data_IF_926450490496
#
_entry.id   IF_926450490496
#
_cell.length_a   1.000
_cell.length_b   1.000
_cell.length_c   1.000
_cell.angle_alpha   90.00
_cell.angle_beta   90.00
_cell.angle_gamma   90.00
#
_symmetry.space_group_name_H-M   'P 1'
#
loop_
_entity.id
_entity.type
_entity.pdbx_description
1 polymer ?
#
# COMPACT_ATOMS: atom_id res chain seq x y z
N UNK A 1 25.76 7.27 -20.26
CA UNK A 1 25.18 8.35 -18.70
C UNK A 1 26.14 7.08 -17.65
N UNK A 2 27.04 8.27 -17.15
CA UNK A 2 27.86 8.01 -16.25
C UNK A 2 27.50 7.02 -14.93
N UNK A 3 28.04 6.19 -14.12
CA UNK A 3 27.45 5.39 -12.78
C UNK A 3 27.39 7.26 -11.89
N UNK A 4 27.95 7.74 -11.73
CA UNK A 4 27.78 8.74 -10.93
C UNK A 4 26.38 9.93 -11.39
N UNK A 5 25.85 9.88 -12.94
CA UNK A 5 24.64 10.52 -13.11
C UNK A 5 23.18 9.34 -12.74
N UNK A 6 23.69 8.02 -13.07
CA UNK A 6 22.57 7.18 -12.91
C UNK A 6 22.57 7.26 -11.20
N UNK A 7 23.85 7.40 -10.13
CA UNK A 7 23.53 7.39 -8.87
C UNK A 7 22.45 9.01 -8.41
N UNK A 8 22.39 9.53 -9.24
CA UNK A 8 21.99 10.93 -9.08
C UNK A 8 20.10 10.94 -9.32
N UNK A 9 19.90 9.26 -9.61
CA UNK A 9 18.52 9.42 -9.95
C UNK A 9 18.15 8.52 -9.11
N UNK A 10 18.61 7.75 -7.86
CA UNK A 10 18.03 6.62 -7.19
C UNK A 10 17.41 7.51 -6.41
N UNK A 11 16.07 6.79 -5.40
CA UNK A 11 15.54 7.13 -4.46
C UNK A 11 15.75 5.65 -3.57
N UNK A 12 16.49 5.75 -2.73
CA UNK A 12 16.77 4.55 -1.51
C UNK A 12 16.60 4.64 -0.33
N UNK A 13 15.84 2.84 -0.07
CA UNK A 13 15.86 2.63 1.16
C UNK A 13 16.69 2.42 1.92
N UNK A 14 16.34 2.51 3.33
CA UNK A 14 17.02 2.60 4.87
C UNK A 14 16.79 0.94 4.96
N UNK A 15 18.10 0.66 5.97
CA UNK A 15 18.11 -0.42 6.53
C UNK A 15 17.14 -0.08 8.14
N UNK A 16 16.67 0.74 8.80
CA UNK A 16 16.08 0.90 9.92
C UNK A 16 16.05 2.53 10.45
N UNK A 17 15.50 2.91 11.91
CA UNK A 17 14.94 3.99 11.82
C UNK A 17 16.13 5.21 12.09
N UNK A 18 17.54 4.73 12.48
CA UNK A 18 18.60 5.48 12.20
C UNK A 18 19.88 4.85 11.29
N UNK A 19 20.22 5.76 10.30
CA UNK A 19 21.30 5.45 9.11
C UNK A 19 22.30 4.95 9.67
N UNK A 20 22.63 3.49 9.32
CA UNK A 20 24.23 3.09 9.60
C UNK A 20 25.29 4.21 8.92
N UNK A 21 26.48 3.66 9.42
CA UNK A 21 27.86 4.56 9.12
C UNK A 21 28.04 4.11 7.58
N UNK A 22 27.49 2.95 6.99
CA UNK A 22 27.66 3.06 5.69
C UNK A 22 26.79 3.10 4.71
N UNK A 23 25.31 3.39 5.49
CA UNK A 23 24.18 4.43 4.77
C UNK A 23 24.54 6.13 4.79
N UNK A 24 25.32 6.08 5.44
CA UNK A 24 25.74 7.66 6.08
C UNK A 24 26.63 7.95 4.94
N UNK A 25 27.72 6.98 4.85
CA UNK A 25 28.75 7.32 3.64
C UNK A 25 28.17 6.82 2.40
N UNK A 26 27.79 5.79 2.17
CA UNK A 26 27.35 5.65 0.74
C UNK A 26 26.16 6.87 0.12
N UNK A 27 25.53 7.87 1.13
CA UNK A 27 24.40 8.88 0.97
C UNK A 27 25.63 10.06 0.23
N UNK A 28 26.21 10.38 1.24
CA UNK A 28 27.70 11.48 1.06
C UNK A 28 28.17 11.60 -0.07
N UNK A 29 28.56 10.08 -0.65
CA UNK A 29 29.52 9.70 -1.54
C UNK A 29 28.41 10.19 -2.64
N UNK A 30 27.27 9.28 -3.07
CA UNK A 30 26.63 9.35 -4.58
C UNK A 30 25.61 9.94 -4.46
N UNK A 31 24.92 11.09 -3.34
CA UNK A 31 24.29 11.90 -3.25
C UNK A 31 22.92 11.72 -4.18
N UNK A 32 22.34 10.76 -3.91
CA UNK A 32 21.14 10.20 -4.45
C UNK A 32 19.91 11.30 -4.43
N UNK A 33 18.54 11.31 -5.75
CA UNK A 33 17.50 11.74 -5.97
C UNK A 33 17.05 12.22 -4.86
N UNK A 34 17.34 10.91 -3.85
CA UNK A 34 16.23 10.73 -2.26
C UNK A 34 16.38 9.43 -1.58
N UNK A 35 15.83 9.64 -0.60
CA UNK A 35 15.74 8.40 0.27
C UNK A 35 13.81 8.30 0.25
N UNK A 36 13.76 6.71 0.57
CA UNK A 36 12.23 6.34 0.68
C UNK A 36 12.53 6.02 2.19
N UNK A 37 10.85 6.46 2.91
CA UNK A 37 11.15 5.85 4.49
C UNK A 37 9.47 4.55 4.32
N UNK A 38 9.70 3.47 5.16
CA UNK A 38 9.23 2.50 5.18
C UNK A 38 8.72 2.57 6.87
N UNK A 39 7.54 1.60 7.10
CA UNK A 39 7.48 1.39 8.27
C UNK A 39 8.72 0.93 9.70
N UNK A 40 9.75 0.36 9.26
CA UNK A 40 11.17 0.12 9.53
C UNK A 40 11.95 1.28 10.20
N UNK A 41 11.46 2.28 9.56
CA UNK A 41 12.01 3.92 9.65
C UNK A 41 11.85 4.89 10.74
N UNK A 42 10.38 4.18 11.24
CA UNK A 42 9.52 4.71 11.77
C UNK A 42 9.19 4.38 13.14
N UNK A 43 9.29 4.79 13.93
CA UNK A 43 8.39 4.60 15.05
C UNK A 43 8.10 4.78 16.10
N UNK A 44 8.12 6.36 15.79
CA UNK A 44 7.56 7.77 16.67
C UNK A 44 7.95 9.29 15.99
N UNK A 45 6.70 9.71 16.42
CA UNK A 45 6.90 11.66 15.43
C UNK A 45 8.78 11.92 16.12
N UNK A 46 8.84 12.41 17.74
CA UNK A 46 10.31 12.47 17.35
C UNK A 46 11.29 12.35 16.68
N UNK A 47 11.10 10.60 17.07
CA UNK A 47 12.43 9.54 16.14
C UNK A 47 12.37 10.19 15.04
N UNK A 48 11.27 10.30 13.54
CA UNK A 48 11.38 10.25 12.56
C UNK A 48 11.54 11.83 12.38
N UNK A 49 10.86 12.43 12.91
CA UNK A 49 11.33 14.09 12.44
C UNK A 49 13.01 14.24 12.71
N UNK A 50 13.88 13.81 13.83
CA UNK A 50 15.22 13.72 13.88
C UNK A 50 15.48 12.96 12.51
N UNK A 51 15.33 11.65 12.10
CA UNK A 51 15.58 11.07 11.06
C UNK A 51 15.92 11.75 10.20
N UNK A 52 14.63 12.82 9.75
CA UNK A 52 14.87 12.90 8.72
C UNK A 52 14.98 14.78 7.91
N UNK A 53 15.60 15.22 9.73
CA UNK A 53 16.54 16.16 10.11
C UNK A 53 17.87 15.86 9.62
N UNK A 54 18.19 14.95 10.24
CA UNK A 54 19.50 14.29 9.74
C UNK A 54 20.18 13.77 8.53
N UNK A 55 19.07 13.32 7.71
CA UNK A 55 19.22 13.03 6.47
C UNK A 55 19.64 14.51 5.14
N UNK A 56 18.71 15.78 5.78
CA UNK A 56 18.24 16.67 5.40
C UNK A 56 19.86 17.49 5.43
N UNK A 57 20.24 17.66 6.54
CA UNK A 57 21.78 18.27 6.94
C UNK A 57 22.82 17.17 6.15
N UNK A 58 22.11 15.85 6.19
CA UNK A 58 23.36 14.92 5.61
C UNK A 58 23.96 14.97 4.09
N UNK A 59 22.75 15.35 3.63
CA UNK A 59 22.83 15.45 1.81
C UNK A 59 21.78 16.60 1.46
N UNK A 60 21.98 18.18 1.15
CA UNK A 60 21.40 18.81 1.03
C UNK A 60 21.04 19.00 -0.09
N UNK A 61 19.68 19.02 -0.25
CA UNK A 61 19.07 18.66 -1.83
C UNK A 61 18.31 17.12 -1.86
N UNK A 62 18.64 16.32 -0.88
CA UNK A 62 17.75 14.78 -0.99
C UNK A 62 16.44 15.08 -0.51
N UNK A 63 15.58 14.28 -1.02
CA UNK A 63 13.85 14.18 -1.28
C UNK A 63 13.54 13.01 -0.24
N UNK A 64 13.17 13.18 0.52
CA UNK A 64 12.73 12.46 1.54
C UNK A 64 11.41 11.93 1.08
N UNK A 65 10.56 10.80 1.27
CA UNK A 65 9.32 10.20 0.51
C UNK A 65 9.14 9.09 1.22
N UNK A 66 7.96 8.93 1.21
CA UNK A 66 6.95 7.63 1.73
C UNK A 66 5.71 7.26 1.25
N UNK A 67 5.48 6.06 1.05
CA UNK A 67 4.01 5.18 0.28
C UNK A 67 3.16 5.53 1.43
N UNK A 68 2.41 6.72 2.03
CA UNK A 68 1.39 7.19 2.86
C UNK A 68 0.20 7.46 2.40
N UNK A 69 -0.19 6.42 1.60
CA UNK A 69 -1.38 6.13 0.74
C UNK A 69 -2.93 6.70 1.34
N UNK A 70 -2.65 6.12 2.79
CA UNK A 70 -3.48 5.63 3.58
C UNK A 70 -4.53 4.56 3.48
N UNK A 71 -5.32 3.73 4.53
CA UNK A 71 -5.64 3.03 5.07
C UNK A 71 -4.49 1.25 4.78
N UNK A 72 -4.49 0.89 4.01
CA UNK A 72 -3.37 -0.37 4.51
C UNK A 72 -1.94 0.07 4.31
N UNK A 73 -1.74 0.72 2.97
CA UNK A 73 -0.40 1.59 2.92
C UNK A 73 -0.19 2.88 3.46
N UNK A 74 0.61 2.87 4.73
CA UNK A 74 0.29 4.23 5.47
C UNK A 74 1.72 3.95 6.11
N UNK A 75 3.22 3.61 5.77
CA UNK A 75 4.16 3.40 6.17
C UNK A 75 4.56 4.42 7.30
N UNK A 76 4.49 5.15 7.44
CA UNK A 76 4.72 6.30 8.57
C UNK A 76 3.59 6.25 9.44
N UNK A 77 2.91 5.91 9.76
CA UNK A 77 1.25 5.29 10.72
C UNK A 77 1.54 5.64 11.88
N UNK A 78 2.68 5.47 12.28
CA UNK A 78 3.46 4.94 14.11
C UNK A 78 3.62 6.52 14.33
N UNK A 79 4.05 7.58 13.15
CA UNK A 79 4.70 8.79 13.44
C UNK A 79 3.24 9.79 13.62
N UNK A 80 2.68 9.32 12.41
CA UNK A 80 1.78 10.49 11.51
C UNK A 80 -0.11 10.14 11.69
N UNK A 81 -0.28 9.05 12.14
CA UNK A 81 -1.22 8.67 12.04
C UNK A 81 -1.50 7.77 10.63
N UNK A 82 -3.18 6.71 10.76
CA UNK A 82 -3.43 6.28 9.69
C UNK A 82 -4.69 7.27 8.47
N UNK A 83 -4.48 7.51 7.84
CA UNK A 83 -5.54 7.90 7.27
C UNK A 83 -6.90 6.83 6.37
N UNK A 84 -7.92 7.50 6.07
CA UNK A 84 -9.01 6.60 5.55
C UNK A 84 -8.30 5.77 4.07
N UNK A 85 -8.85 4.61 4.05
CA UNK A 85 -8.86 3.95 2.75
C UNK A 85 -9.02 4.68 1.70
N UNK A 86 -8.55 4.90 0.32
CA UNK A 86 -9.11 5.40 -0.64
C UNK A 86 -10.25 5.13 -1.63
N UNK A 87 -10.51 3.65 -1.14
CA UNK A 87 -11.88 3.27 -1.43
C UNK A 87 -13.16 3.78 -0.90
N UNK A 88 -13.12 3.96 0.93
CA UNK A 88 -14.11 4.59 1.54
C UNK A 88 -14.10 5.94 1.00
N UNK A 89 -13.21 6.92 0.65
CA UNK A 89 -13.70 8.37 0.13
C UNK A 89 -14.37 8.12 -0.97
N UNK A 90 -13.70 7.66 -2.54
CA UNK A 90 -14.21 6.97 -3.02
C UNK A 90 -16.02 6.45 -3.21
N UNK A 91 -15.69 5.28 -1.80
CA UNK A 91 -17.36 5.07 -1.98
C UNK A 91 -18.73 6.37 -1.22
N UNK A 92 -17.42 7.39 0.04
CA UNK A 92 -18.21 8.86 0.21
C UNK A 92 -18.85 9.63 -0.93
N UNK A 93 -17.88 9.53 -1.77
CA UNK A 93 -18.08 10.57 -3.23
C UNK A 93 -18.28 11.64 -2.82
N UNK A 94 -17.14 12.53 -2.12
CA UNK A 94 -16.95 13.26 -1.27
C UNK A 94 -15.87 14.01 -1.53
N UNK A 95 -15.56 14.60 -2.59
CA UNK A 95 -14.07 15.59 -2.71
C UNK A 95 -13.54 16.61 -2.44
N UNK A 96 -14.67 17.13 -1.48
CA UNK A 96 -13.95 18.56 0.05
C UNK A 96 -13.68 17.64 1.23
N UNK A 97 -14.37 16.24 1.54
CA UNK A 97 -14.03 15.95 2.41
C UNK A 97 -12.58 15.06 1.94
N UNK A 98 -12.45 14.41 0.76
CA UNK A 98 -11.16 13.53 0.14
C UNK A 98 -10.05 15.05 0.26
N UNK A 99 -9.98 15.81 0.02
CA UNK A 99 -9.43 17.31 -0.13
C UNK A 99 -8.71 17.40 1.41
N UNK A 100 -9.49 17.61 2.17
CA UNK A 100 -9.74 18.03 3.32
C UNK A 100 -8.57 17.06 4.34
N UNK A 101 -8.29 15.26 4.07
CA UNK A 101 -8.07 14.27 4.56
C UNK A 101 -6.83 14.02 4.01
N UNK A 102 -6.55 14.44 2.75
CA UNK A 102 -5.30 14.22 2.42
C UNK A 102 -4.55 15.77 2.31
N UNK A 103 -5.02 16.68 2.69
CA UNK A 103 -4.38 18.62 3.18
C UNK A 103 -3.90 17.97 4.54
N UNK A 104 -4.86 17.46 5.58
CA UNK A 104 -4.39 16.54 7.01
C UNK A 104 -3.27 15.83 6.34
N UNK A 105 -3.30 14.76 5.55
CA UNK A 105 -2.23 13.43 5.61
C UNK A 105 -1.08 14.41 4.98
N UNK A 106 -0.88 15.62 4.19
CA UNK A 106 0.16 15.78 3.88
C UNK A 106 0.95 17.06 5.21
N UNK A 107 0.01 17.69 5.54
CA UNK A 107 0.31 18.79 6.87
C UNK A 107 1.42 17.66 7.98
N UNK A 108 1.13 16.59 8.32
CA UNK A 108 1.44 15.51 9.02
C UNK A 108 2.87 15.28 8.78
N UNK A 109 2.82 14.82 7.41
CA UNK A 109 4.12 14.63 6.22
C UNK A 109 5.11 15.61 6.55
N UNK A 110 4.98 16.60 6.10
CA UNK A 110 5.96 17.61 6.04
C UNK A 110 6.12 17.96 7.39
N UNK A 111 5.32 17.91 8.78
CA UNK A 111 5.85 18.45 9.93
C UNK A 111 6.77 17.55 10.46
N UNK A 112 6.91 16.05 10.13
CA UNK A 112 7.94 15.04 10.27
C UNK A 112 9.36 15.42 8.97
N UNK A 113 9.38 15.98 8.23
CA UNK A 113 10.29 16.63 7.08
C UNK A 113 10.11 15.30 6.03
N UNK A 114 8.88 14.97 5.67
CA UNK A 114 8.88 14.23 3.97
C UNK A 114 8.46 15.37 3.14
N UNK A 115 9.35 15.15 1.76
CA UNK A 115 9.22 16.46 1.29
C UNK A 115 8.31 15.69 -0.24
N UNK A 116 7.93 14.47 0.16
CA UNK A 116 7.28 13.88 -0.99
C UNK A 116 6.24 12.91 -1.11
N UNK A 117 5.29 12.44 -0.90
CA UNK A 117 4.34 11.53 -0.69
C UNK A 117 4.26 10.80 -2.24
N UNK A 118 4.27 9.49 -2.26
CA UNK A 118 3.59 8.40 -2.79
C UNK A 118 2.45 8.08 -3.26
N UNK A 119 1.76 8.94 -3.43
CA UNK A 119 0.37 8.88 -3.28
C UNK A 119 -0.07 10.35 -4.20
N UNK A 120 -1.59 9.86 -4.12
CA UNK A 120 -2.43 8.87 -5.09
C UNK A 120 -2.42 7.64 -5.64
N UNK A 121 -2.87 6.49 -5.27
CA UNK A 121 -3.07 5.63 -6.40
C UNK A 121 -4.47 6.26 -7.32
N UNK A 122 -3.74 6.31 -8.42
CA UNK A 122 -4.96 6.78 -9.46
C UNK A 122 -5.29 5.53 -10.41
N UNK A 123 -4.85 4.38 -10.19
CA UNK A 123 -5.62 3.10 -10.73
C UNK A 123 -6.90 2.98 -10.50
N UNK A 124 -7.36 2.49 -11.40
CA UNK A 124 -8.77 2.22 -11.89
C UNK A 124 -9.29 0.50 -11.26
N UNK A 125 -10.23 0.31 -10.34
CA UNK A 125 -9.78 -1.08 -10.19
C UNK A 125 -11.19 -1.79 -10.89
N UNK A 126 -10.69 -2.63 -11.87
CA UNK A 126 -11.86 -2.72 -13.13
C UNK A 126 -11.60 -4.44 -12.70
N UNK A 127 -10.90 -4.95 -12.62
CA UNK A 127 -10.44 -6.32 -11.94
C UNK A 127 -10.86 -6.83 -10.60
N UNK A 128 -12.22 -7.86 -10.48
CA UNK A 128 -12.70 -7.28 -8.91
C UNK A 128 -11.66 -8.68 -8.19
N UNK A 129 -11.07 -9.32 -8.86
CA UNK A 129 -9.47 -10.19 -7.86
C UNK A 129 -8.31 -9.70 -8.04
N UNK A 130 -8.30 -8.32 -8.10
CA UNK A 130 -6.63 -7.68 -8.42
C UNK A 130 -6.57 -7.53 -6.81
N UNK A 131 -5.17 -8.55 -7.00
CA UNK A 131 -4.07 -8.85 -5.82
C UNK A 131 -3.57 -7.66 -4.87
N UNK A 132 -3.28 -6.54 -5.93
CA UNK A 132 -2.19 -5.17 -5.46
C UNK A 132 -2.71 -4.08 -4.93
N UNK A 133 -3.65 -3.83 -5.54
CA UNK A 133 -4.52 -2.27 -5.82
C UNK A 133 -5.86 -2.77 -4.59
N UNK A 134 -6.72 -3.53 -4.54
CA UNK A 134 -8.25 -3.22 -4.35
C UNK A 134 -8.38 -1.66 -3.54
N UNK A 135 -8.35 -1.59 -1.99
CA UNK A 135 -8.72 -1.07 -1.07
C UNK A 135 -8.45 0.80 -1.49
N UNK A 136 -6.44 0.38 -1.86
CA UNK A 136 -6.07 1.44 -2.28
C UNK A 136 -6.41 2.06 -3.64
N UNK A 137 -7.86 1.86 -4.54
CA UNK A 137 -8.15 2.48 -5.32
C UNK A 137 -9.63 3.67 -4.92
N UNK A 138 -9.43 4.69 -5.53
CA UNK A 138 -10.64 5.30 -5.22
C UNK A 138 -11.84 4.35 -6.08
N UNK A 139 -11.81 3.12 -6.09
CA UNK A 139 -12.81 3.20 -7.19
C UNK A 139 -12.70 2.08 -8.36
N UNK A 140 -13.79 1.94 -9.26
CA UNK A 140 -13.87 0.90 -10.32
C UNK A 140 -14.18 2.05 -11.63
N UNK A 141 -14.97 2.82 -11.08
CA UNK A 141 -15.43 4.08 -12.12
C UNK A 141 -14.32 4.83 -12.38
N UNK A 142 -13.95 4.91 -13.58
CA UNK A 142 -12.29 6.04 -13.91
C UNK A 142 -12.96 7.67 -13.96
N UNK A 143 -14.57 8.17 -13.96
CA UNK A 143 -14.84 9.31 -13.86
C UNK A 143 -15.00 9.69 -11.99
N UNK A 144 -15.33 8.39 -11.38
CA UNK A 144 -15.63 8.98 -9.96
C UNK A 144 -14.01 9.17 -9.38
N UNK A 145 -12.94 7.99 -9.83
CA UNK A 145 -11.41 7.68 -9.77
C UNK A 145 -11.17 8.70 -10.19
N UNK A 146 -11.15 10.17 -11.18
CA UNK A 146 -10.26 11.41 -11.75
C UNK A 146 -10.91 12.24 -10.61
N UNK A 147 -12.24 12.34 -10.29
CA UNK A 147 -12.93 13.38 -9.26
C UNK A 147 -11.84 13.11 -8.27
N UNK A 148 -11.93 11.90 -7.63
CA UNK A 148 -11.48 11.71 -6.29
C UNK A 148 -9.48 12.08 -6.48
N UNK A 149 -9.01 11.40 -7.44
CA UNK A 149 -7.52 11.97 -7.68
C UNK A 149 -7.62 13.11 -7.56
N UNK A 150 -8.17 14.25 -8.29
CA UNK A 150 -7.86 15.69 -7.73
C UNK A 150 -8.36 15.94 -6.86
N UNK A 151 -8.99 15.81 -6.25
CA UNK A 151 -9.19 15.92 -4.90
C UNK A 151 -8.25 15.47 -3.70
N UNK A 152 -7.92 14.47 -4.19
CA UNK A 152 -6.46 14.37 -3.06
C UNK A 152 -5.71 14.90 -3.20
N UNK A 153 -4.80 14.88 -5.01
CA UNK A 153 -3.49 15.80 -5.27
C UNK A 153 -3.93 17.56 -4.94
N UNK A 154 -4.90 17.84 -4.99
CA UNK A 154 -5.54 18.84 -4.25
C UNK A 154 -5.10 19.78 -3.13
N UNK A 155 -5.19 18.83 -2.22
CA UNK A 155 -5.06 18.61 -0.82
C UNK A 155 -3.61 18.07 -0.63
N UNK A 156 -3.12 17.24 -0.99
CA UNK A 156 -1.83 17.15 -0.45
C UNK A 156 -0.66 17.91 -1.26
N UNK A 157 -1.10 18.74 -2.00
CA UNK A 157 -0.11 19.50 -2.88
C UNK A 157 -0.41 21.11 -1.20
N UNK A 158 -1.53 21.08 -1.81
CA UNK A 158 -2.07 22.53 -0.50
C UNK A 158 -1.25 22.38 1.13
N UNK A 159 -1.49 21.04 1.62
CA UNK A 159 -1.00 20.24 2.62
C UNK A 159 0.76 20.83 2.48
N UNK A 160 1.38 20.75 1.52
CA UNK A 160 2.62 21.46 1.98
C UNK A 160 3.20 19.85 1.23
N UNK A 161 3.25 19.23 0.50
CA UNK A 161 3.95 17.80 0.07
C UNK A 161 3.89 17.90 -1.50
N UNK A 162 5.10 17.37 -1.94
CA UNK A 162 4.46 16.88 -3.69
C UNK A 162 4.19 15.29 -3.82
N UNK A 163 3.76 15.25 -5.04
CA UNK A 163 3.06 14.37 -5.14
C UNK A 163 3.19 13.44 -6.60
N UNK A 164 3.49 12.30 -5.95
CA UNK A 164 3.98 10.98 -7.30
C UNK A 164 2.80 10.09 -7.54
N UNK A 165 1.96 10.59 -8.66
CA UNK A 165 0.98 9.41 -8.98
C UNK A 165 1.05 8.09 -9.61
N UNK A 166 0.54 7.20 -9.05
CA UNK A 166 0.97 5.91 -9.51
C UNK A 166 -0.24 4.76 -9.89
N UNK A 167 -0.07 3.70 -10.50
CA UNK A 167 1.05 3.09 -11.08
C UNK A 167 0.96 2.78 -12.74
N UNK A 168 1.18 3.99 -13.57
CA UNK A 168 1.17 4.31 -14.59
C UNK A 168 1.72 3.09 -15.55
N UNK A 169 0.54 2.67 -16.38
CA UNK A 169 -0.69 3.17 -16.76
C UNK A 169 -1.81 3.03 -16.25
N UNK A 170 -1.45 1.61 -15.21
CA UNK A 170 -3.27 1.62 -14.73
C UNK A 170 -2.92 0.08 -13.96
N UNK A 171 -2.47 -0.12 -12.85
CA UNK A 171 -2.29 -1.48 -12.24
C UNK A 171 -3.59 -2.14 -12.17
N UNK A 172 -4.83 -1.56 -11.84
CA UNK A 172 -5.78 -1.97 -11.00
C UNK A 172 -6.89 -3.03 -12.40
N UNK A 173 -6.40 -3.15 -13.58
CA UNK A 173 -7.15 -4.28 -14.35
C UNK A 173 -5.95 -5.54 -14.38
N UNK A 174 -4.82 -5.49 -13.26
CA UNK A 174 -4.01 -6.76 -13.11
C UNK A 174 -4.61 -7.91 -12.30
N UNK A 175 -4.07 -9.01 -13.06
CA UNK A 175 -4.49 -10.33 -12.31
C UNK A 175 -3.38 -10.99 -11.48
N UNK A 176 -2.26 -10.78 -11.71
CA UNK A 176 -1.25 -10.97 -11.13
C UNK A 176 -0.58 -10.15 -10.54
N UNK A 177 0.32 -10.30 -8.98
CA UNK A 177 1.23 -9.24 -8.27
C UNK A 177 2.51 -9.36 -9.14
N UNK A 178 2.75 -7.91 -9.40
CA UNK A 178 4.13 -7.43 -9.84
C UNK A 178 5.14 -7.69 -8.87
N UNK A 179 5.48 -8.04 -7.56
CA UNK A 179 6.45 -8.08 -6.61
C UNK A 179 6.52 -9.72 -6.91
N UNK A 180 5.90 -10.43 -7.67
CA UNK A 180 6.10 -11.70 -7.70
C UNK A 180 6.83 -12.14 -8.90
N UNK A 181 5.47 -11.62 -10.10
CA UNK A 181 6.02 -11.98 -11.56
C UNK A 181 5.36 -11.03 -12.36
N UNK A 182 5.58 -10.53 -13.79
CA UNK A 182 4.91 -10.41 -14.47
C UNK A 182 3.71 -10.35 -14.83
N UNK A 183 3.03 -8.76 -14.74
CA UNK A 183 1.35 -8.83 -14.91
C UNK A 183 1.11 -8.33 -15.93
N UNK A 184 0.47 -8.74 -17.35
CA UNK A 184 -0.10 -8.00 -17.87
C UNK A 184 -1.40 -6.38 -17.35
N UNK A 185 -0.94 -5.39 -18.06
CA UNK A 185 -1.66 -4.03 -17.93
C UNK A 185 -3.27 -5.07 -18.43
N UNK A 186 -4.25 -5.00 -17.46
CA UNK A 186 -5.40 -5.51 -17.90
C UNK A 186 -6.03 -4.22 -18.58
N UNK A 187 -7.69 -4.73 -19.75
CA UNK A 187 -8.01 -3.59 -20.54
C UNK A 187 -8.76 -2.37 -19.37
N UNK A 188 -8.43 -1.30 -19.17
CA UNK A 188 -8.86 -0.34 -18.58
C UNK A 188 -7.69 0.21 -17.95
N UNK A 189 -6.33 0.12 -18.68
CA UNK A 189 -5.36 1.01 -18.31
C UNK A 189 -5.77 2.69 -18.81
N UNK A 190 -6.29 3.35 -18.17
CA UNK A 190 -7.15 4.64 -18.33
C UNK A 190 -6.06 5.51 -17.62
N UNK A 191 -5.53 6.81 -18.70
CA UNK A 191 -4.78 7.65 -18.41
C UNK A 191 -5.62 8.77 -17.50
N UNK A 192 -7.08 9.09 -17.88
CA UNK A 192 -7.70 10.02 -17.42
C UNK A 192 -7.49 10.59 -15.54
N UNK A 193 -7.36 9.43 -14.70
CA UNK A 193 -7.26 9.84 -13.55
C UNK A 193 -5.55 10.14 -13.24
N UNK A 194 -4.66 10.03 -14.43
CA UNK A 194 -3.40 10.22 -14.16
C UNK A 194 -3.29 12.02 -14.54
N UNK A 195 -3.74 12.06 -15.90
CA UNK A 195 -3.93 13.75 -16.22
C UNK A 195 -4.84 14.24 -15.98
N UNK A 196 -5.96 14.11 -14.78
CA UNK A 196 -6.34 14.56 -14.23
C UNK A 196 -6.01 15.12 -12.87
N UNK A 197 -4.86 14.75 -12.31
CA UNK A 197 -4.49 14.52 -11.29
C UNK A 197 -2.66 15.71 -11.38
N UNK A 198 -2.61 15.49 -12.46
CA UNK A 198 -1.46 16.09 -13.10
C UNK A 198 -1.87 17.73 -13.21
N UNK A 199 -2.83 17.94 -13.82
CA UNK A 199 -3.54 18.93 -14.09
C UNK A 199 -4.07 19.42 -12.59
N UNK A 200 -3.97 18.92 -11.30
CA UNK A 200 -4.29 19.70 -10.06
C UNK A 200 -3.22 19.46 -8.94
N UNK A 201 -1.81 19.68 -10.07
CA UNK A 201 -0.31 19.88 -9.42
C UNK A 201 0.21 18.72 -9.06
N UNK A 202 0.05 18.04 -9.34
CA UNK A 202 0.77 16.58 -8.88
C UNK A 202 1.87 16.68 -10.14
N UNK A 203 3.74 16.68 -9.86
CA UNK A 203 4.55 16.96 -10.44
C UNK A 203 5.25 15.30 -11.01
N UNK A 204 4.74 14.13 -10.06
CA UNK A 204 5.74 13.21 -10.69
C UNK A 204 4.57 12.04 -11.04
N UNK A 205 5.08 10.88 -12.09
CA UNK A 205 4.09 9.32 -12.01
C UNK A 205 5.00 8.31 -12.02
N UNK A 206 5.24 7.51 -10.94
CA UNK A 206 5.26 6.29 -10.39
C UNK A 206 4.99 5.28 -11.97
N UNK A 207 5.95 4.72 -13.03
CA UNK A 207 5.30 3.56 -14.00
C UNK A 207 5.52 2.40 -13.12
N UNK A 208 4.59 1.57 -13.32
CA UNK A 208 4.58 0.07 -12.54
C UNK A 208 5.12 -0.82 -13.47
N UNK A 209 5.65 -2.14 -13.32
CA UNK A 209 6.44 -3.19 -13.99
C UNK A 209 5.44 -4.11 -14.66
N UNK A 210 3.79 -3.40 -14.76
CA UNK A 210 3.62 -4.40 -15.79
C UNK A 210 3.33 -4.47 -17.03
N UNK A 211 3.51 -5.47 -17.53
CA UNK A 211 3.49 -5.52 -19.21
C UNK A 211 2.99 -4.43 -20.04
N UNK A 212 2.98 -4.27 -20.85
CA UNK A 212 2.78 -3.27 -22.10
C UNK A 212 2.29 -3.97 -23.67
N UNK A 213 1.17 -3.58 -24.45
CA UNK A 213 1.47 -3.60 -26.02
C UNK A 213 1.36 -5.36 -26.25
N UNK A 214 1.78 -5.37 -27.43
CA UNK A 214 1.86 -7.08 -27.72
C UNK A 214 3.13 -7.64 -27.20
N UNK A 215 3.63 -7.16 -27.04
CA UNK A 215 5.20 -7.55 -26.16
C UNK A 215 5.29 -8.29 -24.81
N UNK A 216 4.31 -7.17 -24.48
CA UNK A 216 4.09 -7.57 -22.75
C UNK A 216 5.38 -7.01 -21.94
N UNK A 217 6.21 -6.15 -22.81
CA UNK A 217 7.44 -5.95 -22.33
C UNK A 217 6.91 -4.83 -20.83
N UNK A 218 7.36 -4.85 -19.64
CA UNK A 218 7.08 -3.94 -18.43
C UNK A 218 7.19 -2.73 -18.76
N UNK A 219 6.26 -1.75 -18.92
CA UNK A 219 6.06 -0.43 -19.17
C UNK A 219 7.41 0.52 -18.91
N UNK A 220 8.15 0.05 -17.48
CA UNK A 220 9.57 0.77 -16.76
C UNK A 220 10.82 0.08 -18.25
N UNK A 221 10.56 -0.65 -18.74
CA UNK A 221 11.14 -1.16 -20.19
C UNK A 221 11.00 -0.84 -21.22
N UNK A 222 9.90 -0.20 -21.68
CA UNK A 222 9.37 -0.05 -23.25
C UNK A 222 9.39 1.44 -23.35
N UNK A 223 10.46 1.60 -24.16
CA UNK A 223 11.06 3.39 -24.26
C UNK A 223 9.84 3.67 -25.45
N UNK A 224 9.18 3.11 -26.22
CA UNK A 224 7.73 3.42 -26.92
C UNK A 224 6.93 3.73 -25.94
N UNK A 225 6.34 2.74 -25.05
CA UNK A 225 5.04 3.56 -24.38
C UNK A 225 5.64 4.76 -22.82
N UNK A 226 7.01 4.82 -22.65
CA UNK A 226 7.47 5.71 -21.80
C UNK A 226 7.53 6.85 -22.80
N UNK A 227 7.75 6.93 -23.60
CA UNK A 227 7.75 8.29 -25.00
C UNK A 227 6.22 8.64 -24.84
N UNK A 228 5.24 7.60 -25.50
CA UNK A 228 4.17 7.79 -25.42
C UNK A 228 3.20 8.75 -24.27
N UNK A 229 3.90 8.12 -22.93
CA UNK A 229 3.51 8.93 -21.96
C UNK A 229 3.99 10.11 -21.26
N UNK A 230 5.21 10.21 -22.37
CA UNK A 230 5.53 11.57 -21.76
C UNK A 230 5.29 12.91 -22.58
N UNK A 231 4.92 12.14 -23.97
CA UNK A 231 4.05 13.25 -24.84
C UNK A 231 2.00 13.40 -24.19
N UNK A 232 2.26 12.28 -23.74
CA UNK A 232 0.55 12.18 -23.10
C UNK A 232 0.36 13.02 -22.35
N UNK A 233 1.36 12.68 -20.93
CA UNK A 233 0.85 13.10 -19.34
C UNK A 233 1.65 14.50 -19.08
N UNK A 234 2.87 14.96 -20.70
CA UNK A 234 2.92 16.06 -19.96
C UNK A 234 2.31 17.41 -21.51
N UNK A 235 0.65 16.91 -21.88
CA UNK A 235 0.43 18.16 -22.92
C UNK A 235 -0.23 19.16 -22.27
N UNK A 236 -0.01 18.82 -20.87
CA UNK A 236 -0.95 20.29 -20.19
C UNK A 236 0.56 21.63 -19.85
N UNK A 237 1.87 21.29 -20.50
CA UNK A 237 2.91 21.79 -20.58
C UNK A 237 3.69 22.02 -19.03
N UNK A 238 3.49 20.48 -18.38
CA UNK A 238 3.90 20.35 -17.32
C UNK A 238 4.88 18.92 -18.11
N UNK A 239 6.27 18.85 -17.26
CA UNK A 239 6.98 17.90 -17.80
C UNK A 239 7.40 16.81 -16.52
N UNK A 240 6.41 15.93 -16.27
CA UNK A 240 5.99 15.47 -15.01
C UNK A 240 7.77 14.12 -14.56
N UNK A 241 8.20 14.07 -13.62
CA UNK A 241 8.72 12.95 -13.18
C UNK A 241 8.22 11.81 -13.49
N UNK A 242 9.38 10.84 -14.47
CA UNK A 242 9.01 9.28 -14.58
C UNK A 242 9.50 8.58 -13.43
N UNK A 243 8.64 7.91 -12.22
CA UNK A 243 9.55 7.01 -11.58
C UNK A 243 9.35 5.77 -11.91
N UNK A 244 10.45 4.94 -12.19
CA UNK A 244 10.28 3.95 -11.98
C UNK A 244 9.93 3.18 -10.57
N UNK A 245 8.78 2.17 -10.48
CA UNK A 245 8.20 1.31 -9.48
C UNK A 245 9.55 0.85 -8.59
N UNK A 246 9.36 0.15 -7.53
CA UNK A 246 10.50 -0.78 -7.08
C UNK A 246 11.52 -1.37 -7.80
N UNK A 247 12.27 -1.34 -8.51
CA UNK A 247 13.20 -1.85 -8.87
C UNK A 247 13.38 -3.29 -8.86
N UNK A 248 13.64 -4.01 -7.61
CA UNK A 248 13.97 -5.12 -6.81
C UNK A 248 12.46 -6.28 -6.88
N UNK A 249 11.60 -5.23 -7.84
CA UNK A 249 10.38 -6.37 -7.79
C UNK A 249 10.57 -7.30 -9.12
N UNK A 250 9.64 -8.58 -8.67
CA UNK A 250 9.90 -9.73 -9.72
C UNK A 250 9.88 -9.69 -11.60
N UNK A 251 8.89 -8.63 -11.41
CA UNK A 251 8.49 -8.13 -12.67
C UNK A 251 9.35 -7.97 -13.59
N UNK A 252 10.38 -7.41 -13.45
CA UNK A 252 11.22 -6.87 -14.09
C UNK A 252 12.64 -7.80 -14.76
N UNK A 253 12.67 -9.24 -13.98
CA UNK A 253 13.24 -10.30 -14.07
C UNK A 253 13.43 -10.90 -15.55
N UNK A 254 12.20 -11.19 -16.04
CA UNK A 254 12.30 -11.72 -17.12
C UNK A 254 12.40 -11.15 -18.55
N UNK A 255 12.07 -9.90 -18.47
CA UNK A 255 12.78 -8.62 -19.38
C UNK A 255 14.37 -8.45 -19.56
N UNK A 256 14.54 -8.13 -18.26
CA UNK A 256 16.06 -7.93 -18.04
C UNK A 256 16.82 -9.53 -18.75
N UNK A 257 16.53 -10.07 -18.66
CA UNK A 257 17.07 -11.48 -19.10
C UNK A 257 17.06 -11.52 -20.26
N UNK A 258 16.16 -11.43 -20.57
CA UNK A 258 15.74 -11.63 -22.04
C UNK A 258 17.05 -10.11 -22.73
N UNK A 259 17.33 -8.93 -22.32
CA UNK A 259 17.95 -8.47 -22.68
C UNK A 259 19.72 -8.36 -22.61
N UNK A 260 20.36 -9.76 -22.15
CA UNK A 260 21.38 -10.25 -21.85
C UNK A 260 21.73 -9.54 -20.25
N UNK A 261 20.76 -9.04 -19.17
CA UNK A 261 21.01 -8.49 -18.23
C UNK A 261 21.19 -9.39 -17.05
N UNK A 262 22.39 -9.81 -16.44
CA UNK A 262 22.30 -10.60 -15.41
C UNK A 262 21.64 -10.69 -14.44
N UNK A 263 20.77 -11.48 -14.28
CA UNK A 263 19.65 -11.43 -12.93
C UNK A 263 20.53 -12.30 -11.91
N UNK A 264 20.34 -11.76 -10.73
CA UNK A 264 20.77 -12.08 -9.51
C UNK A 264 19.70 -13.13 -8.67
N UNK A 265 19.85 -13.98 -7.88
CA UNK A 265 18.80 -14.86 -6.96
C UNK A 265 17.50 -15.92 -7.59
N UNK A 266 17.05 -15.67 -6.82
CA UNK A 266 15.97 -16.59 -7.27
C UNK A 266 14.74 -16.14 -8.50
N UNK A 267 13.87 -17.22 -9.26
CA UNK A 267 13.48 -16.53 -9.74
C UNK A 267 12.07 -15.61 -9.88
N UNK A 268 11.78 -16.12 -8.61
CA UNK A 268 10.47 -15.21 -8.06
C UNK A 268 10.42 -14.07 -6.68
N UNK A 269 9.50 -13.15 -6.74
CA UNK A 269 9.56 -12.36 -5.97
C UNK A 269 10.60 -11.19 -5.68
N UNK A 270 10.92 -10.69 -4.80
CA UNK A 270 12.16 -9.65 -4.44
C UNK A 270 13.72 -10.05 -4.31
N UNK A 271 14.17 -8.94 -5.11
CA UNK A 271 15.34 -8.44 -5.04
C UNK A 271 16.34 -8.38 -3.89
N UNK A 272 17.49 -8.94 -3.50
CA UNK A 272 18.02 -8.12 -2.27
C UNK A 272 18.95 -6.67 -3.09
N UNK A 273 18.84 -5.53 -2.77
CA UNK A 273 18.82 -4.20 -3.26
C UNK A 273 20.45 -4.73 -3.54
N UNK A 274 20.91 -4.94 -2.69
CA UNK A 274 22.61 -5.39 -2.60
C UNK A 274 23.22 -5.82 -3.79
N UNK A 275 22.79 -6.75 -4.59
CA UNK A 275 22.93 -7.23 -5.58
C UNK A 275 22.75 -6.74 -7.16
N UNK A 276 22.34 -5.52 -7.27
CA UNK A 276 21.40 -4.98 -8.04
C UNK A 276 23.13 -4.23 -8.97
N UNK A 277 22.76 -5.28 -10.35
CA UNK A 277 24.14 -4.65 -11.27
C UNK A 277 23.74 -3.25 -11.75
N UNK A 278 25.11 -2.32 -11.73
CA UNK A 278 24.91 -0.87 -12.82
C UNK A 278 23.57 -1.06 -13.56
N UNK A 279 24.11 -2.56 -14.75
CA UNK A 279 23.09 -2.42 -15.66
C UNK A 279 21.71 -2.83 -16.04
N UNK A 280 21.24 -2.88 -15.12
CA UNK A 280 19.67 -2.68 -14.59
C UNK A 280 18.97 -1.55 -14.40
N UNK A 281 19.87 -0.02 -14.03
CA UNK A 281 19.89 1.31 -14.02
C UNK A 281 20.15 1.62 -15.50
N UNK A 282 20.94 1.33 -15.79
CA UNK A 282 20.75 1.51 -17.63
C UNK A 282 20.01 1.11 -18.28
N UNK A 283 19.42 0.10 -18.10
CA UNK A 283 18.26 -0.66 -19.30
C UNK A 283 16.73 0.55 -18.76
N UNK A 284 16.72 0.60 -17.84
CA UNK A 284 15.39 1.69 -16.87
C UNK A 284 15.66 3.55 -17.19
N UNK A 285 17.21 3.85 -17.60
CA UNK A 285 17.53 4.85 -18.03
C UNK A 285 16.76 5.40 -19.29
N UNK A 286 17.30 4.18 -20.21
CA UNK A 286 17.26 3.83 -21.87
C UNK A 286 15.94 3.61 -22.07
N UNK A 287 15.50 3.11 -21.78
CA UNK A 287 13.35 3.30 -21.57
C UNK A 287 13.35 4.60 -21.29
N UNK A 288 13.82 5.62 -20.83
CA UNK A 288 13.37 7.18 -20.29
C UNK A 288 12.63 7.25 -19.13
N UNK A 289 12.81 6.37 -17.79
CA UNK A 289 12.56 6.32 -16.17
C UNK A 289 13.24 7.87 -16.09
N UNK A 290 13.31 8.56 -15.51
CA UNK A 290 14.01 9.93 -14.83
C UNK A 290 14.34 9.60 -13.26
N UNK A 291 13.53 8.41 -12.42
CA UNK A 291 13.66 8.24 -11.22
C UNK A 291 13.48 6.66 -11.20
N UNK A 292 15.04 6.01 -10.18
CA UNK A 292 14.79 4.51 -9.93
C UNK A 292 14.30 4.81 -8.24
N UNK A 293 13.41 3.98 -7.92
CA UNK A 293 13.04 3.15 -5.99
C UNK A 293 13.55 2.47 -6.07
N UNK A 294 14.66 2.02 -5.39
CA UNK A 294 15.05 1.18 -4.71
C UNK A 294 14.72 0.86 -3.46
N UNK A 295 14.47 -0.40 -2.94
CA UNK A 295 14.08 -0.29 -1.50
C UNK A 295 15.20 -0.72 -0.40
N UNK A 296 16.44 -0.53 -0.48
CA UNK A 296 17.69 -0.35 -0.17
C UNK A 296 18.96 0.25 -0.71
N UNK A 297 20.26 -0.01 -0.30
CA UNK A 297 21.32 0.08 -1.03
C UNK A 297 21.93 -0.73 -2.15
N UNK A 298 21.86 0.12 -3.58
CA UNK A 298 22.78 -1.27 -4.68
C UNK A 298 24.00 -1.19 -4.65
N UNK A 299 24.10 -1.67 -3.51
CA UNK A 299 25.75 -2.17 -3.48
C UNK A 299 26.97 -2.38 -4.35
N UNK A 300 26.06 -3.14 -5.01
CA UNK A 300 27.45 -4.32 -6.22
C UNK A 300 26.95 -2.58 -6.95
N UNK A 301 26.01 -2.28 -7.78
CA UNK A 301 26.36 -1.27 -8.43
C UNK A 301 27.38 0.10 -8.10
N UNK A 302 27.04 0.40 -6.93
CA UNK A 302 27.59 1.24 -6.30
C UNK A 302 28.10 1.38 -4.89
N UNK A 303 29.53 0.50 -4.95
CA UNK A 303 30.11 0.14 -4.09
C UNK A 303 30.84 1.31 -2.67
N UNK A 304 31.11 1.30 -1.83
CA UNK A 304 31.42 2.21 -0.40
C UNK A 304 32.60 1.75 -0.47
N UNK A 305 33.59 2.22 -0.29
CA UNK A 305 35.11 2.15 0.31
C UNK A 305 35.53 1.87 1.95
N UNK A 306 35.07 0.03 1.86
CA UNK A 306 35.58 -0.02 3.73
C UNK A 306 34.87 -1.63 3.44
N UNK A 307 35.15 -2.73 4.72
CA UNK A 307 35.09 -4.08 4.23
C UNK A 307 33.71 -4.70 4.16
N UNK A 308 33.20 -5.95 2.97
CA UNK A 308 32.12 -6.35 3.32
C UNK A 308 31.91 -7.06 4.09
N UNK A 309 30.85 -6.58 4.71
CA UNK A 309 29.86 -7.50 5.37
C UNK A 309 28.61 -6.80 5.56
N UNK A 310 27.33 -7.03 4.52
CA UNK A 310 25.85 -6.34 4.62
C UNK A 310 25.49 -6.56 5.59
N UNK A 311 25.47 -5.75 6.88
CA UNK A 311 24.83 -5.73 8.14
C UNK A 311 23.57 -6.53 8.28
N UNK A 312 23.46 -7.44 9.13
CA UNK A 312 22.01 -8.41 9.16
C UNK A 312 21.53 -7.68 9.98
N UNK A 313 19.80 -7.37 8.79
CA UNK A 313 18.95 -6.90 9.19
C UNK A 313 18.26 -7.08 10.50
N UNK A 314 18.78 -6.46 11.80
CA UNK A 314 18.23 -6.74 12.92
C UNK A 314 16.99 -5.70 13.25
N UNK A 315 16.00 -6.20 13.02
CA UNK A 315 14.75 -6.31 13.25
C UNK A 315 14.94 -5.40 14.34
N UNK A 316 14.65 -4.31 14.69
CA UNK A 316 14.64 -3.21 15.74
C UNK A 316 13.14 -3.37 16.40
N UNK A 317 13.12 -4.13 17.60
CA UNK A 317 11.71 -4.08 17.83
C UNK A 317 11.20 -2.88 18.28
N UNK A 318 10.06 -2.25 17.92
CA UNK A 318 9.60 -0.99 18.43
C UNK A 318 9.78 -1.20 19.96
N UNK A 319 11.13 0.44 19.92
CA UNK A 319 11.32 0.74 21.82
C UNK A 319 10.09 2.11 21.97
N UNK A 320 9.43 1.88 22.83
CA UNK A 320 8.55 2.37 23.58
C UNK A 320 7.03 3.07 23.06
N UNK A 321 5.99 2.73 24.01
CA UNK A 321 4.85 3.39 23.99
C UNK A 321 4.98 5.16 23.57
N UNK A 322 4.85 5.19 22.26
CA UNK A 322 4.63 6.44 21.85
C UNK A 322 3.21 6.98 22.01
N UNK A 323 2.68 8.45 22.70
CA UNK A 323 1.36 8.69 22.52
C UNK A 323 0.71 8.86 21.67
N UNK A 324 -0.33 7.92 21.33
CA UNK A 324 -1.06 8.48 19.92
C UNK A 324 -1.21 9.66 19.63
N UNK A 325 -0.83 10.10 18.67
CA UNK A 325 -1.72 11.40 17.93
C UNK A 325 -3.22 11.44 17.96
N UNK A 326 -3.79 12.29 17.92
CA UNK A 326 -5.32 12.72 18.35
C UNK A 326 -5.70 12.43 16.36
N UNK A 327 -6.56 11.88 16.80
CA UNK A 327 -7.38 11.46 15.71
C UNK A 327 -7.45 12.78 14.80
N UNK A 328 -7.50 13.07 13.38
CA UNK A 328 -7.54 14.18 12.64
C UNK A 328 -9.23 14.18 12.78
N UNK A 329 -9.68 15.20 12.70
CA UNK A 329 -11.60 15.66 12.43
C UNK A 329 -11.94 15.52 11.18
N UNK A 330 -10.74 15.09 10.32
CA UNK A 330 -11.35 15.41 8.69
C UNK A 330 -11.40 13.66 8.82
N UNK A 331 -10.22 12.66 9.01
CA UNK A 331 -10.24 11.15 9.28
C UNK A 331 -11.37 10.52 9.73
N UNK A 332 -11.96 11.30 11.18
CA UNK A 332 -12.84 10.84 11.94
C UNK A 332 -14.14 11.49 11.05
N UNK A 333 -14.45 12.02 10.41
CA UNK A 333 -15.83 12.83 9.83
C UNK A 333 -15.57 11.35 8.19
N UNK A 334 -14.76 11.37 8.08
CA UNK A 334 -14.76 10.01 6.69
C UNK A 334 -15.68 8.87 7.84
N UNK A 335 -14.42 8.25 8.80
CA UNK A 335 -15.09 7.25 9.93
C UNK A 335 -16.80 7.31 10.18
N UNK A 336 -17.24 8.28 10.57
CA UNK A 336 -18.55 8.54 10.74
C UNK A 336 -19.71 8.48 9.47
N UNK A 337 -19.20 9.03 9.17
CA UNK A 337 -19.73 8.87 7.48
C UNK A 337 -20.15 7.57 6.48
N UNK A 338 -18.87 6.92 6.83
CA UNK A 338 -18.71 5.63 6.11
C UNK A 338 -19.63 4.28 7.05
N UNK A 339 -19.53 4.99 9.05
CA UNK A 339 -20.14 4.15 9.50
C UNK A 339 -21.72 4.95 9.11
N UNK A 340 -22.43 6.26 9.47
CA UNK A 340 -23.96 6.22 9.19
C UNK A 340 -24.51 5.52 7.72
N UNK A 341 -23.73 5.90 6.41
CA UNK A 341 -23.86 5.19 5.08
C UNK A 341 -23.82 3.85 5.42
N UNK A 342 -23.27 3.20 6.35
CA UNK A 342 -23.45 1.49 6.16
C UNK A 342 -25.21 1.25 6.85
N UNK A 343 -26.01 1.85 7.11
CA UNK A 343 -27.06 1.90 8.35
C UNK A 343 -26.90 1.39 9.31
N UNK A 344 -26.24 1.09 10.23
CA UNK A 344 -25.37 0.71 11.50
C UNK A 344 -26.07 1.51 12.37
N UNK A 345 -27.30 1.50 12.87
CA UNK A 345 -28.23 2.07 13.85
C UNK A 345 -27.62 0.67 15.13
N UNK A 346 -26.88 0.49 15.79
CA UNK A 346 -27.44 -0.45 16.89
C UNK A 346 -28.26 0.26 18.73
N UNK A 347 -29.42 -0.11 18.41
CA UNK A 347 -30.26 0.05 20.06
C UNK A 347 -30.46 -1.15 19.86
N UNK A 348 -29.60 -1.24 21.35
CA UNK A 348 -30.11 -2.61 21.73
C UNK A 348 -30.83 -4.05 21.85
N UNK A 349 -29.94 -4.57 20.44
CA UNK A 349 -30.16 -6.31 20.20
C UNK A 349 -28.87 -7.05 20.10
N UNK A 350 -28.66 -7.60 21.21
CA UNK A 350 -27.68 -8.83 21.18
C UNK A 350 -27.79 -9.55 20.08
N UNK A 351 -26.14 -10.09 19.56
CA UNK A 351 -25.76 -10.73 18.67
C UNK A 351 -24.85 -11.77 18.76
N UNK A 352 -24.83 -12.93 18.25
CA UNK A 352 -23.61 -13.98 18.25
C UNK A 352 -22.46 -13.96 17.33
N UNK A 353 -22.20 -13.47 16.37
CA UNK A 353 -21.78 -13.04 15.11
C UNK A 353 -21.21 -11.65 14.56
N UNK A 354 -19.85 -11.53 14.99
CA UNK A 354 -19.14 -10.27 14.46
C UNK A 354 -18.21 -10.47 13.54
N UNK A 355 -18.70 -9.44 12.16
CA UNK A 355 -17.93 -9.71 11.14
C UNK A 355 -17.13 -8.47 10.75
N UNK A 356 -15.98 -8.18 10.75
CA UNK A 356 -15.02 -7.52 10.29
C UNK A 356 -14.17 -7.59 9.23
N UNK A 357 -14.57 -6.53 8.21
CA UNK A 357 -13.61 -6.55 6.70
C UNK A 357 -13.10 -4.98 7.17
N UNK A 358 -11.60 -4.98 7.65
CA UNK A 358 -10.68 -3.73 7.62
C UNK A 358 -9.90 -4.02 6.49
N UNK A 359 -10.08 -4.49 5.43
CA UNK A 359 -9.57 -3.72 3.93
C UNK A 359 -10.13 -2.58 3.36
N UNK A 360 -11.53 -2.69 3.98
CA UNK A 360 -12.69 -1.42 3.85
C UNK A 360 -12.79 -0.63 4.81
N UNK A 361 -12.30 -1.29 6.35
CA UNK A 361 -12.77 -0.30 7.87
C UNK A 361 -12.95 1.12 7.86
N UNK A 362 -13.62 1.63 7.40
CA UNK A 362 -14.87 2.20 8.27
C UNK A 362 -15.85 1.44 8.46
N UNK A 363 -15.88 0.19 8.73
CA UNK A 363 -17.30 -0.28 8.93
C UNK A 363 -16.94 -1.17 10.00
N UNK A 364 -17.46 -1.65 11.54
CA UNK A 364 -18.23 -2.43 11.60
C UNK A 364 -19.60 -2.71 11.64
N UNK A 365 -19.75 -3.81 11.07
CA UNK A 365 -21.20 -4.93 11.98
C UNK A 365 -21.65 -5.78 12.44
N UNK A 366 -22.44 -5.56 13.32
CA UNK A 366 -22.72 -6.62 14.06
C UNK A 366 -24.01 -7.23 13.22
N UNK A 367 -24.13 -9.12 13.41
CA UNK A 367 -24.63 -9.56 12.61
C UNK A 367 -26.36 -9.23 13.01
N UNK A 368 -26.49 -8.14 13.29
CA UNK A 368 -28.03 -7.36 13.91
C UNK A 368 -28.81 -7.16 13.21
N UNK A 369 -29.80 -8.50 13.11
CA UNK A 369 -30.89 -8.15 11.64
C UNK A 369 -32.03 -9.36 11.98
N UNK A 370 -33.27 -9.40 11.93
CA UNK A 370 -34.19 -10.72 11.75
C UNK A 370 -33.29 -11.54 10.52
N UNK A 371 -33.58 -12.73 11.29
CA UNK A 371 -32.51 -13.70 10.32
C UNK A 371 -32.84 -13.86 9.05
N UNK A 372 -33.64 -13.30 8.94
CA UNK A 372 -34.32 -13.16 7.10
C UNK A 372 -33.65 -12.30 6.40
N UNK A 373 -32.67 -11.43 6.80
CA UNK A 373 -32.35 -10.10 6.36
C UNK A 373 -30.82 -10.42 6.10
N UNK A 374 -30.24 -10.88 7.13
CA UNK A 374 -28.80 -11.45 7.50
C UNK A 374 -28.37 -12.13 6.54
N UNK A 375 -29.38 -13.25 6.31
CA UNK A 375 -29.45 -14.80 5.25
C UNK A 375 -29.31 -13.70 3.91
N UNK A 376 -29.50 -13.15 3.67
CA UNK A 376 -30.14 -12.44 2.28
C UNK A 376 -28.59 -11.81 1.92
N UNK A 377 -28.35 -10.91 2.42
CA UNK A 377 -27.34 -10.35 2.47
C UNK A 377 -26.08 -10.77 2.47
N UNK A 378 -25.63 -12.01 3.33
CA UNK A 378 -24.71 -13.22 3.14
C UNK A 378 -25.11 -14.21 1.85
N UNK A 379 -26.79 -14.55 1.81
CA UNK A 379 -26.73 -14.84 0.49
C UNK A 379 -26.67 -14.38 -0.89
N UNK A 380 -26.59 -12.90 -1.07
CA UNK A 380 -26.11 -11.98 -2.33
C UNK A 380 -24.44 -12.25 -2.18
N UNK A 381 -23.29 -12.58 -1.11
CA UNK A 381 -22.55 -12.07 -1.52
C UNK A 381 -21.63 -13.49 -1.24
N UNK A 382 -22.28 -14.80 -1.11
CA UNK A 382 -21.80 -16.08 -0.89
C UNK A 382 -22.53 -16.64 -2.20
N UNK A 383 -23.99 -16.14 -2.60
CA UNK A 383 -24.13 -16.06 -4.32
C UNK A 383 -23.66 -16.05 -5.28
N UNK A 384 -23.05 -15.30 -5.26
CA UNK A 384 -22.35 -14.46 -6.37
C UNK A 384 -21.08 -15.38 -6.69
N UNK A 385 -20.62 -16.12 -6.00
CA UNK A 385 -18.98 -17.33 -6.50
C UNK A 385 -19.59 -18.82 -5.95
N UNK A 386 -20.32 -19.03 -5.22
CA UNK A 386 -20.54 -20.56 -4.49
C UNK A 386 -22.02 -20.87 -5.33
N UNK A 387 -22.20 -21.31 -6.45
CA UNK A 387 -24.03 -21.97 -7.19
C UNK A 387 -24.45 -23.16 -6.18
N UNK A 388 -23.77 -23.70 -5.04
CA UNK A 388 -24.86 -24.53 -4.45
C UNK A 388 -25.26 -24.65 -3.28
N UNK A 389 -24.84 -23.40 -2.62
CA UNK A 389 -24.92 -23.71 -0.66
C UNK A 389 -26.55 -23.45 -0.39
N UNK A 390 -27.07 -23.76 -0.14
CA UNK A 390 -28.47 -23.99 0.56
C UNK A 390 -28.26 -23.45 2.34
N UNK A 391 -29.01 -22.89 2.75
CA UNK A 391 -28.89 -22.42 4.00
C UNK A 391 -30.10 -23.08 4.94
N UNK A 392 -30.39 -23.53 6.29
CA UNK A 392 -31.15 -23.64 7.22
C UNK A 392 -31.19 -22.77 8.32
N UNK A 393 -31.98 -22.63 9.07
CA UNK A 393 -32.19 -22.01 10.12
C UNK A 393 -32.50 -22.80 11.82
N UNK A 394 -32.16 -22.59 12.60
CA UNK A 394 -32.59 -23.45 13.66
C UNK A 394 -32.55 -22.40 15.02
N UNK A 395 -33.13 -22.20 16.22
CA UNK A 395 -33.56 -21.07 16.84
C UNK A 395 -32.92 -21.37 18.34
N UNK A 396 -31.84 -21.47 18.95
CA UNK A 396 -31.03 -21.52 20.05
C UNK A 396 -29.68 -21.50 19.76
N UNK A 397 -29.54 -19.92 20.40
CA UNK A 397 -28.21 -19.59 21.22
C UNK A 397 -28.71 -18.82 21.79
N UNK A 398 -27.83 -18.66 23.28
CA UNK A 398 -28.15 -17.76 24.37
C UNK A 398 -27.14 -16.37 24.44
N UNK A 399 -28.29 -15.32 24.81
CA UNK A 399 -27.19 -13.97 24.21
C UNK A 399 -25.88 -13.92 25.32
N UNK A 400 -24.97 -13.35 25.20
CA UNK A 400 -23.98 -12.11 25.87
C UNK A 400 -22.53 -12.33 25.22
N UNK A 401 -22.38 -13.29 24.58
CA UNK A 401 -20.78 -13.00 24.18
C UNK A 401 -20.38 -13.82 22.46
N UNK A 402 -19.77 -12.68 21.51
CA UNK A 402 -19.80 -12.88 20.22
C UNK A 402 -18.62 -14.61 20.21
N UNK A 403 -18.94 -15.69 19.70
CA UNK A 403 -18.65 -16.85 19.94
C UNK A 403 -17.33 -17.17 18.75
N UNK A 404 -17.71 -15.96 17.55
CA UNK A 404 -16.92 -16.21 16.77
C UNK A 404 -16.88 -14.60 15.96
N UNK A 405 -15.33 -14.77 15.01
CA UNK A 405 -15.23 -13.55 14.42
C UNK A 405 -14.46 -13.50 13.19
N UNK A 406 -15.01 -12.84 12.21
CA UNK A 406 -14.48 -13.09 10.61
C UNK A 406 -13.50 -11.86 10.49
N UNK A 407 -12.00 -12.41 10.38
CA UNK A 407 -11.28 -11.02 10.08
C UNK A 407 -10.97 -11.02 8.50
N UNK A 408 -11.64 -10.25 7.81
CA UNK A 408 -10.95 -9.86 6.49
C UNK A 408 -9.99 -8.44 6.45
N UNK A 409 -8.60 -9.15 6.54
CA UNK A 409 -7.87 -7.39 6.45
C UNK A 409 -6.28 -8.36 6.09
N UNK A 410 -5.33 -7.43 5.40
CA UNK A 410 -3.83 -7.78 5.71
C UNK A 410 -2.96 -7.59 6.72
N UNK A 411 -3.46 -6.63 7.64
CA UNK A 411 -2.52 -6.17 9.17
C UNK A 411 -3.49 -5.89 10.17
N UNK A 412 -4.86 -6.74 10.81
CA UNK A 412 -4.95 -6.44 11.73
C UNK A 412 -4.70 -6.81 13.53
N UNK A 413 -3.15 -6.43 13.01
CA UNK A 413 -2.18 -5.97 14.24
C UNK A 413 -1.97 -5.00 14.86
N UNK A 414 -1.67 -5.18 16.18
CA UNK A 414 -0.99 -3.84 16.52
C UNK A 414 0.04 -3.55 16.29
N UNK A 415 1.08 -2.38 16.74
CA UNK A 415 2.26 -2.56 16.02
C UNK A 415 3.32 -3.43 16.06
N UNK A 416 3.48 -4.23 17.63
CA UNK A 416 4.22 -5.76 17.73
C UNK A 416 3.47 -6.64 16.98
N UNK A 417 2.58 -6.64 16.27
CA UNK A 417 2.00 -7.61 15.32
C UNK A 417 1.41 -8.83 16.05
N UNK A 418 0.10 -8.33 17.02
CA UNK A 418 -0.67 -9.04 17.79
C UNK A 418 -1.96 -8.24 17.88
N UNK A 419 -2.74 -9.49 17.52
CA UNK A 419 -4.56 -8.71 17.20
C UNK A 419 -4.78 -7.57 18.60
N UNK A 420 -5.39 -6.85 18.36
CA UNK A 420 -6.00 -5.90 19.26
C UNK A 420 -6.64 -6.51 20.41
N UNK A 421 -6.16 -6.75 22.10
CA UNK A 421 -6.59 -6.92 23.04
C UNK A 421 -8.50 -6.67 22.89
N UNK A 422 -8.52 -5.64 22.89
CA UNK A 422 -9.95 -5.05 22.80
C UNK A 422 -10.81 -5.87 21.99
N UNK A 423 -10.70 -6.44 21.05
CA UNK A 423 -11.69 -7.34 20.51
C UNK A 423 -12.00 -8.87 20.50
N UNK A 424 -11.07 -9.28 21.44
CA UNK A 424 -11.50 -10.25 21.58
C UNK A 424 -11.20 -10.90 23.43
N UNK A 425 -12.72 -11.21 23.64
CA UNK A 425 -13.27 -11.55 24.63
C UNK A 425 -13.92 -13.09 24.68
N UNK A 426 -13.31 -14.56 24.64
CA UNK A 426 -13.18 -15.82 24.97
C UNK A 426 -14.78 -16.02 23.44
N UNK A 427 -14.17 -17.20 22.81
CA UNK A 427 -14.79 -17.71 21.55
C UNK A 427 -13.60 -18.83 20.32
N UNK A 428 -14.05 -18.45 19.26
CA UNK A 428 -12.91 -19.40 18.30
C UNK A 428 -13.28 -18.51 17.35
N UNK A 429 -12.06 -17.57 16.84
CA UNK A 429 -11.92 -17.02 15.40
C UNK A 429 -11.49 -17.94 14.08
N UNK A 430 -12.45 -17.13 13.35
CA UNK A 430 -11.51 -17.51 11.83
C UNK A 430 -11.29 -16.08 11.05
N UNK A 431 -9.95 -16.24 10.89
CA UNK A 431 -9.36 -15.05 10.13
C UNK A 431 -9.11 -15.59 8.67
N UNK A 432 -9.50 -14.50 7.80
CA UNK A 432 -9.31 -14.50 6.51
C UNK A 432 -8.50 -13.44 6.18
N UNK A 433 -7.06 -13.20 5.56
CA UNK A 433 -6.83 -12.06 4.96
C UNK A 433 -5.25 -12.52 4.19
N UNK A 434 -5.44 -13.08 3.34
CA UNK A 434 -3.89 -12.44 2.12
C UNK A 434 -3.00 -13.78 2.74
N UNK A 435 -2.46 -14.75 1.60
CA UNK A 435 -1.11 -15.46 1.80
C UNK A 435 -0.23 -15.37 2.68
N UNK A 436 -0.04 -14.32 2.66
CA UNK A 436 0.85 -13.91 3.78
C UNK A 436 0.76 -13.95 5.26
N UNK A 437 -0.73 -14.27 5.93
CA UNK A 437 -0.48 -14.14 7.41
C UNK A 437 0.49 -16.02 7.72
N UNK A 438 0.97 -14.97 8.53
CA UNK A 438 2.01 -15.95 9.04
C UNK A 438 1.40 -17.04 10.48
N UNK A 439 1.96 -17.79 10.58
CA UNK A 439 1.41 -19.18 11.81
C UNK A 439 1.85 -18.81 13.16
N UNK A 440 2.64 -17.19 13.74
CA UNK A 440 2.59 -16.84 14.75
C UNK A 440 1.14 -16.46 15.26
N UNK A 441 0.17 -16.09 14.51
CA UNK A 441 -0.93 -15.72 14.83
C UNK A 441 -1.62 -16.77 15.75
N UNK A 442 -1.44 -18.28 15.93
CA UNK A 442 -1.84 -18.86 16.40
C UNK A 442 -1.21 -19.00 17.90
N UNK A 443 0.05 -18.53 18.67
CA UNK A 443 1.01 -18.10 19.53
C UNK A 443 0.14 -17.12 20.64
N UNK A 444 -1.01 -16.05 19.99
CA UNK A 444 -1.57 -14.66 20.59
C UNK A 444 -3.14 -15.11 20.74
N UNK A 445 -3.63 -16.08 20.34
CA UNK A 445 -5.08 -16.41 20.50
C UNK A 445 -5.20 -16.99 22.35
N UNK A 446 -6.18 -16.27 22.65
CA UNK A 446 -6.32 -17.07 23.82
C UNK A 446 -6.76 -18.89 23.95
N UNK A 447 -6.63 -19.48 24.68
CA UNK A 447 -6.44 -21.13 24.41
C UNK A 447 -7.97 -21.54 24.38
N UNK A 448 -7.64 -22.46 23.12
CA UNK A 448 -9.63 -22.90 22.66
C UNK A 448 -9.85 -22.58 20.94
N UNK A 449 -8.90 -21.31 20.72
CA UNK A 449 -9.19 -20.79 19.57
C UNK A 449 -8.35 -21.64 18.51
N UNK A 450 -9.00 -21.59 16.93
CA UNK A 450 -8.43 -22.62 16.23
C UNK A 450 -8.47 -21.29 14.88
N UNK A 451 -7.44 -22.02 14.02
CA UNK A 451 -7.16 -20.93 12.62
C UNK A 451 -6.95 -21.52 11.93
N UNK A 452 -7.63 -21.25 10.60
CA UNK A 452 -7.76 -22.24 9.64
C UNK A 452 -7.91 -20.51 7.88
N UNK A 453 -7.21 -21.40 6.56
CA UNK A 453 -7.33 -20.92 5.50
C UNK A 453 -8.98 -20.83 5.12
N UNK A 454 -9.51 -19.94 4.63
CA UNK A 454 -11.02 -19.63 3.94
C UNK A 454 -11.03 -21.32 2.97
N UNK A 455 -10.14 -21.23 1.90
CA UNK A 455 -10.18 -22.04 0.81
C UNK A 455 -10.40 -23.32 1.74
N UNK A 456 -9.83 -24.05 2.88
CA UNK A 456 -9.66 -25.46 3.93
C UNK A 456 -10.69 -25.43 4.58
N UNK A 457 -11.53 -24.38 4.69
CA UNK A 457 -12.58 -24.40 5.41
C UNK A 457 -14.04 -24.60 4.80
N UNK A 458 -14.65 -25.79 5.12
CA UNK A 458 -16.29 -27.21 4.24
C UNK A 458 -17.32 -26.14 4.71
N UNK A 459 -18.22 -25.52 3.98
CA UNK A 459 -19.79 -24.65 4.64
C UNK A 459 -19.72 -25.03 6.10
N UNK A 460 -19.69 -26.27 6.37
CA UNK A 460 -20.27 -27.03 7.66
C UNK A 460 -19.88 -26.59 8.65
N UNK A 461 -17.83 -25.89 8.30
CA UNK A 461 -17.70 -26.08 9.59
C UNK A 461 -18.30 -24.50 10.25
N UNK A 462 -18.27 -23.74 9.20
CA UNK A 462 -19.21 -22.32 9.84
C UNK A 462 -19.98 -22.19 10.42
N UNK A 463 -21.20 -23.90 10.83
CA UNK A 463 -22.16 -23.36 11.64
C UNK A 463 -22.47 -24.44 12.25
N UNK A 464 -20.91 -25.32 13.02
CA UNK A 464 -21.30 -26.26 14.42
C UNK A 464 -20.87 -25.65 15.03
N UNK A 465 -21.85 -25.56 16.49
CA UNK A 465 -21.47 -25.46 17.36
C UNK A 465 -19.94 -25.54 18.46
N UNK A 466 -19.16 -25.42 18.83
CA UNK A 466 -18.34 -25.89 19.21
C UNK A 466 -18.20 -26.97 20.37
#
# INVERSE_FOLDING_TARGET
>A
MSAADLARRLVVGLGGPVPSAEERAWLALHRPAGVILFSRNCIEYSQLSKLCQDLHELCPGLEIMADHEGGPVSQLAAAVGRPPAAWTLGVLDDAALTADVHAETARRLAAVGVDRVLAPVADVLVAPRNPVIGSRAFGDDPGRVARQVVAAVTGLVDGGVRVCLKHWPGHGGSEADTHETTAAAGAGALAAPFEAGLNAGADAVMVGHVGVGETGLPATLDGGHLAEARARLGAGGARPLLFADDVTMGALRPALAAQGVVVPGAPRGLLEPTVLPLTWFEALADAGCDRFLVRGLPLAAWPVAGETAPPATRRVAPSGRSAALPEAPAWARVRERAWRTSGAGFGDRGADLLWWDATVGDRWQVAGGDRGTTRELLGDLLTARFRRVRMWGDATAPAGAATRLLVCSHRPLDPSGRPDPGLAREGVALALGHPSLPASLRSYLPAGWRVGHLADIAPEDLFRDP
#
